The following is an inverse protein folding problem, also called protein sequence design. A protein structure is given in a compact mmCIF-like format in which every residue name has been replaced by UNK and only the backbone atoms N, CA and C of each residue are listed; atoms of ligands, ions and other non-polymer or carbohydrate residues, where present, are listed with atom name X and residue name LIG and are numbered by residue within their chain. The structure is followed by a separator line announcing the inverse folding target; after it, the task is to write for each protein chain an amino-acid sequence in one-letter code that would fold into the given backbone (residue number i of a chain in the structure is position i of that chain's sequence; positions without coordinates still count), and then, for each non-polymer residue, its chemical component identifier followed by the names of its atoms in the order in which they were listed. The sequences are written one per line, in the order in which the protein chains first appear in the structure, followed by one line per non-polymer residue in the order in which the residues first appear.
data_IF_192158086627
#
_entry.id   IF_192158086627
#
_cell.length_a   1.000
_cell.length_b   1.000
_cell.length_c   1.000
_cell.angle_alpha   90.00
_cell.angle_beta   90.00
_cell.angle_gamma   90.00
#
_symmetry.space_group_name_H-M   'P 1'
#
loop_
_entity.id
_entity.type
_entity.pdbx_description
1 polymer ?
#
# COMPACT_ATOMS: atom_id res chain seq x y z
N UNK A 1 14.74 -34.59 4.52
CA UNK A 1 13.85 -33.38 5.38
C UNK A 1 13.06 -32.92 4.35
N UNK A 2 11.71 -32.66 4.70
CA UNK A 2 10.90 -32.09 3.18
C UNK A 2 11.22 -30.48 3.80
N UNK A 3 11.82 -29.52 2.98
CA UNK A 3 11.94 -28.13 3.47
C UNK A 3 10.22 -27.74 3.59
N UNK A 4 9.46 -27.06 4.50
CA UNK A 4 7.97 -26.91 4.39
C UNK A 4 8.86 -25.16 4.37
N UNK A 5 8.63 -24.33 3.65
CA UNK A 5 8.55 -23.13 3.38
C UNK A 5 8.32 -21.74 4.07
N UNK A 6 6.76 -21.72 4.50
CA UNK A 6 6.10 -21.06 5.07
C UNK A 6 5.02 -21.76 5.76
N UNK A 7 4.41 -21.64 6.61
CA UNK A 7 2.95 -22.03 7.15
C UNK A 7 2.79 -21.45 8.53
N UNK A 8 1.30 -21.03 7.80
CA UNK A 8 0.84 -20.09 8.93
C UNK A 8 0.31 -20.60 10.40
N UNK A 9 0.20 -20.47 11.19
CA UNK A 9 -0.10 -20.86 12.31
C UNK A 9 -1.14 -19.87 13.54
N UNK A 10 -2.34 -20.18 13.92
CA UNK A 10 -2.90 -18.99 14.49
C UNK A 10 -2.36 -19.49 16.37
N UNK A 11 -1.90 -17.99 17.05
CA UNK A 11 -1.87 -18.21 18.52
C UNK A 11 -3.08 -17.42 18.93
N UNK A 12 -3.50 -17.76 20.21
CA UNK A 12 -4.25 -16.75 20.62
C UNK A 12 -3.97 -15.80 21.49
N UNK A 13 -3.58 -14.52 21.77
CA UNK A 13 -3.55 -13.64 22.48
C UNK A 13 -4.43 -13.43 23.62
N UNK A 14 -4.49 -13.00 25.02
CA UNK A 14 -5.03 -13.30 26.27
C UNK A 14 -6.26 -12.19 26.16
N UNK A 15 -7.15 -12.58 26.88
CA UNK A 15 -8.38 -11.69 27.47
C UNK A 15 -8.08 -10.21 28.47
N UNK A 16 -6.30 -10.52 29.38
CA UNK A 16 -6.25 -9.88 30.17
C UNK A 16 -4.88 -8.74 29.98
N UNK A 17 -5.15 -9.01 28.22
CA UNK A 17 -3.87 -8.08 27.47
C UNK A 17 -2.30 -8.32 28.19
N UNK A 18 -2.39 -9.50 28.72
CA UNK A 18 -0.72 -10.02 29.12
C UNK A 18 -0.46 -10.94 28.28
N UNK A 19 0.59 -11.04 28.21
CA UNK A 19 1.78 -11.92 27.01
C UNK A 19 1.48 -13.47 27.88
N UNK A 20 1.53 -14.71 26.98
CA UNK A 20 1.72 -15.52 27.17
C UNK A 20 3.43 -16.19 27.47
N UNK A 21 3.33 -17.60 28.59
CA UNK A 21 4.80 -17.55 28.88
C UNK A 21 5.66 -18.25 27.17
N UNK A 22 6.63 -17.46 27.41
CA UNK A 22 7.33 -17.47 26.06
C UNK A 22 7.29 -16.82 25.26
N UNK A 23 5.76 -16.16 25.10
CA UNK A 23 5.54 -14.77 24.19
C UNK A 23 5.98 -13.97 24.60
N UNK A 24 6.98 -12.74 24.14
CA UNK A 24 7.44 -11.29 24.18
C UNK A 24 6.80 -10.42 22.64
N UNK A 25 6.08 -9.53 23.33
CA UNK A 25 5.53 -8.44 22.31
C UNK A 25 6.45 -7.29 22.87
N UNK A 26 6.52 -6.44 21.40
CA UNK A 26 7.36 -5.44 21.44
C UNK A 26 6.84 -4.13 21.04
N UNK A 27 6.25 -3.03 21.57
CA UNK A 27 6.41 -1.96 20.20
C UNK A 27 7.19 -1.62 19.68
N UNK A 28 7.42 -0.79 18.61
CA UNK A 28 8.32 -0.21 17.72
C UNK A 28 8.55 1.05 18.11
N UNK A 29 7.48 1.90 18.68
CA UNK A 29 7.73 3.12 19.44
C UNK A 29 7.04 3.80 18.21
N UNK A 30 7.55 4.88 18.33
CA UNK A 30 7.48 6.43 17.22
C UNK A 30 7.69 6.65 15.60
N UNK A 31 7.02 6.17 15.10
CA UNK A 31 6.96 5.54 13.50
C UNK A 31 7.41 7.26 12.76
N UNK A 32 7.62 7.34 11.68
CA UNK A 32 7.81 8.26 10.70
C UNK A 32 6.24 8.61 10.55
N UNK A 33 5.48 7.97 10.06
CA UNK A 33 4.27 7.88 9.80
C UNK A 33 2.89 6.55 10.51
N UNK A 34 1.87 6.61 10.40
CA UNK A 34 0.55 5.39 11.39
C UNK A 34 0.97 5.35 12.46
N UNK A 35 1.36 6.63 12.88
CA UNK A 35 1.36 6.30 14.60
C UNK A 35 0.38 5.85 14.96
N UNK A 36 -0.61 6.07 14.68
CA UNK A 36 -1.77 5.32 15.20
C UNK A 36 -2.26 3.78 14.87
N UNK A 37 -1.55 3.10 14.56
CA UNK A 37 -0.73 1.89 14.30
C UNK A 37 0.44 1.25 15.44
N UNK A 38 -0.26 0.27 16.24
CA UNK A 38 0.49 -0.52 16.97
C UNK A 38 1.44 -1.68 16.49
N UNK A 39 2.56 -1.16 15.31
CA UNK A 39 3.27 -1.81 14.79
C UNK A 39 4.28 -2.74 16.16
N UNK A 40 4.42 -3.82 15.91
CA UNK A 40 5.47 -4.36 17.13
C UNK A 40 6.15 -5.43 16.08
N UNK A 41 7.13 -6.01 17.16
CA UNK A 41 7.69 -6.72 17.19
C UNK A 41 7.05 -8.58 17.82
N UNK A 42 7.74 -9.61 17.48
CA UNK A 42 6.95 -10.77 18.94
C UNK A 42 7.79 -11.87 18.31
N UNK A 43 8.24 -12.01 19.63
CA UNK A 43 9.09 -13.28 19.93
C UNK A 43 8.71 -14.56 20.72
N UNK A 44 8.61 -15.86 19.72
CA UNK A 44 8.34 -16.79 20.95
C UNK A 44 9.91 -18.00 21.12
N UNK A 45 9.36 -18.26 22.57
CA UNK A 45 10.59 -19.37 22.84
C UNK A 45 9.97 -20.29 23.05
N UNK A 46 10.16 -21.65 22.45
CA UNK A 46 9.54 -22.81 22.85
C UNK A 46 8.29 -22.32 23.03
N UNK A 47 7.19 -21.79 22.36
CA UNK A 47 5.92 -21.76 22.61
C UNK A 47 5.40 -23.04 22.17
N UNK A 48 4.52 -23.95 22.76
CA UNK A 48 3.89 -25.19 22.27
C UNK A 48 2.34 -24.81 22.24
N UNK A 49 2.07 -25.22 20.52
CA UNK A 49 0.81 -24.83 19.76
C UNK A 49 -0.56 -25.88 19.44
N UNK A 50 -1.20 -26.41 19.79
CA UNK A 50 -1.80 -27.63 18.99
C UNK A 50 -1.94 -27.75 17.55
N UNK A 51 -1.63 -28.67 16.73
CA UNK A 51 -1.37 -29.31 15.81
C UNK A 51 -2.33 -28.44 15.17
N UNK A 52 -3.63 -28.97 15.23
CA UNK A 52 -4.96 -27.89 14.60
C UNK A 52 -5.07 -26.41 14.36
N UNK A 53 -4.16 -26.17 15.36
CA UNK A 53 -4.00 -24.23 15.13
C UNK A 53 -3.20 -24.02 13.67
N UNK A 54 -2.51 -25.33 12.64
CA UNK A 54 -1.99 -25.33 11.56
C UNK A 54 -3.19 -24.36 10.60
N UNK A 55 -2.67 -23.42 10.08
CA UNK A 55 -3.42 -22.87 8.38
C UNK A 55 -3.28 -24.02 7.59
N UNK A 56 -4.22 -25.01 7.40
CA UNK A 56 -3.75 -26.23 6.80
C UNK A 56 -3.86 -26.47 5.29
N UNK A 57 -4.87 -25.30 5.00
CA UNK A 57 -5.20 -25.37 3.64
C UNK A 57 -4.77 -25.82 2.49
N UNK A 58 -3.34 -25.43 2.25
CA UNK A 58 -2.59 -25.90 0.99
C UNK A 58 -1.75 -26.92 1.20
N UNK A 59 -1.00 -27.55 2.66
CA UNK A 59 -0.66 -28.12 2.97
C UNK A 59 -0.67 -28.78 4.24
N UNK A 60 -1.11 -30.40 5.35
CA UNK A 60 -1.16 -30.77 6.31
C UNK A 60 0.02 -31.54 6.52
N UNK A 61 0.24 -31.59 7.81
CA UNK A 61 0.62 -32.28 8.74
C UNK A 61 -0.04 -33.77 9.61
N UNK A 62 -0.12 -34.81 9.35
CA UNK A 62 -0.55 -36.25 10.22
C UNK A 62 0.34 -36.20 11.55
N UNK A 63 -0.27 -36.65 12.26
CA UNK A 63 0.11 -37.13 13.56
C UNK A 63 1.80 -37.54 13.68
N UNK A 64 1.83 -38.66 12.80
CA UNK A 64 3.12 -38.81 12.89
C UNK A 64 4.18 -38.12 12.31
N UNK A 65 3.97 -36.65 11.67
CA UNK A 65 4.80 -35.89 11.14
C UNK A 65 4.73 -36.29 9.86
N UNK A 66 3.64 -36.86 9.04
CA UNK A 66 4.03 -36.72 7.72
C UNK A 66 3.43 -35.66 6.80
N UNK A 67 4.18 -35.12 6.28
CA UNK A 67 3.63 -34.06 5.11
C UNK A 67 3.36 -34.16 3.75
N UNK A 68 1.65 -33.96 3.59
CA UNK A 68 0.79 -33.86 2.28
C UNK A 68 0.03 -32.64 2.37
N UNK A 69 0.13 -32.68 0.68
CA UNK A 69 -0.59 -31.49 -0.19
C UNK A 69 -0.95 -32.22 -1.12
N UNK A 70 -2.18 -31.33 -2.17
CA UNK A 70 -2.61 -31.57 -3.20
C UNK A 70 -1.98 -30.87 -4.92
N UNK A 71 -1.37 -29.72 -4.33
CA UNK A 71 -0.01 -29.04 -4.73
C UNK A 71 0.76 -29.59 -5.19
N UNK A 72 1.15 -29.96 -6.35
CA UNK A 72 2.17 -31.31 -6.74
C UNK A 72 3.77 -30.52 -7.04
N UNK A 73 4.00 -29.01 -6.97
CA UNK A 73 5.23 -28.76 -6.86
C UNK A 73 5.31 -27.62 -5.58
N UNK A 74 6.70 -27.18 -5.11
CA UNK A 74 6.85 -26.12 -3.98
C UNK A 74 6.54 -24.88 -4.17
N UNK A 75 6.81 -24.48 -5.90
CA UNK A 75 6.18 -23.28 -6.17
C UNK A 75 5.38 -23.02 -6.64
N UNK A 76 3.83 -23.83 -6.95
CA UNK A 76 2.94 -23.86 -6.39
C UNK A 76 2.09 -23.86 -5.40
N UNK A 77 2.59 -24.62 -4.79
CA UNK A 77 2.48 -23.86 -2.90
C UNK A 77 3.16 -22.93 -2.70
N UNK A 78 3.70 -22.04 -2.99
CA UNK A 78 4.34 -20.77 -2.62
C UNK A 78 3.62 -19.67 -2.84
N UNK A 79 3.51 -20.14 -4.11
CA UNK A 79 2.43 -19.00 -5.10
C UNK A 79 1.21 -19.02 -4.81
N UNK A 80 -0.01 -20.25 -3.87
CA UNK A 80 -0.69 -20.46 -3.57
C UNK A 80 -0.92 -19.47 -2.01
N UNK A 81 0.00 -20.02 -1.31
CA UNK A 81 0.29 -18.91 0.11
C UNK A 81 0.78 -17.60 0.18
N UNK A 82 0.84 -17.14 -0.95
CA UNK A 82 1.28 -15.56 -1.39
C UNK A 82 0.36 -15.03 -2.32
N UNK A 83 -0.23 -15.66 -2.89
CA UNK A 83 -1.80 -15.53 -3.62
C UNK A 83 -2.81 -14.26 -3.11
N UNK A 84 -2.81 -14.45 -1.62
CA UNK A 84 -3.54 -13.59 -0.51
C UNK A 84 -3.02 -12.11 -1.02
N UNK A 85 -1.81 -11.98 -1.11
CA UNK A 85 -1.22 -10.31 -1.25
C UNK A 85 -1.22 -9.62 -3.00
N UNK A 86 -1.69 -9.92 -3.35
CA UNK A 86 -2.32 -9.50 -4.85
C UNK A 86 -3.88 -8.80 -4.48
N UNK A 87 -4.70 -9.52 -3.44
CA UNK A 87 -6.09 -8.40 -2.92
C UNK A 87 -5.52 -7.16 -2.32
N UNK A 88 -4.09 -7.13 -1.35
CA UNK A 88 -3.46 -6.08 -0.86
C UNK A 88 -2.74 -5.03 -1.95
N UNK A 89 -2.10 -5.61 -2.58
CA UNK A 89 -1.49 -4.70 -4.09
C UNK A 89 -2.39 -4.01 -4.87
N UNK A 90 -4.26 -4.38 -4.74
CA UNK A 90 -4.50 -4.03 -5.78
C UNK A 90 -5.10 -2.77 -4.89
N UNK A 91 -5.96 -2.88 -3.56
CA UNK A 91 -5.77 -1.99 -3.14
C UNK A 91 -5.22 -0.86 -2.23
N UNK A 92 -3.41 -1.14 -2.40
CA UNK A 92 -2.75 -0.02 -2.45
C UNK A 92 -2.75 0.60 -3.18
N UNK A 93 -2.56 -0.07 -4.88
CA UNK A 93 -2.64 0.62 -5.83
C UNK A 93 -3.61 1.62 -6.17
N UNK A 94 -5.28 1.19 -5.88
CA UNK A 94 -6.33 2.08 -5.96
C UNK A 94 -6.41 3.17 -4.70
N UNK A 95 -5.99 3.25 -3.37
CA UNK A 95 -5.75 4.27 -2.50
C UNK A 95 -4.65 5.65 -2.60
N UNK A 96 -3.64 4.78 -3.42
CA UNK A 96 -2.43 6.00 -3.66
C UNK A 96 -3.43 6.54 -4.83
N UNK A 97 -4.03 6.77 -5.75
CA UNK A 97 -4.88 7.20 -6.37
C UNK A 97 -5.69 7.91 -5.55
N UNK A 98 -6.07 8.00 -4.94
CA UNK A 98 -7.17 8.55 -3.73
C UNK A 98 -6.22 9.76 -2.98
N UNK A 99 -4.85 9.59 -2.83
CA UNK A 99 -3.93 10.06 -2.45
C UNK A 99 -3.45 11.74 -3.39
N UNK A 100 -3.12 11.11 -4.44
CA UNK A 100 -2.99 12.08 -5.34
C UNK A 100 -3.99 12.87 -6.11
N UNK A 101 -5.34 12.45 -6.00
CA UNK A 101 -6.19 13.39 -6.11
C UNK A 101 -6.54 14.40 -5.41
N UNK A 102 -6.44 14.42 -4.17
CA UNK A 102 -6.17 15.06 -2.80
C UNK A 102 -5.28 15.82 -2.99
N UNK A 103 -4.10 15.77 -3.19
CA UNK A 103 -2.47 16.55 -3.28
C UNK A 103 -2.80 17.35 -4.42
N UNK A 104 -3.04 17.05 -5.63
CA UNK A 104 -3.56 17.43 -7.18
C UNK A 104 -4.26 18.86 -6.78
N UNK A 105 -5.44 18.34 -6.02
CA UNK A 105 -6.53 19.63 -6.46
C UNK A 105 -5.29 20.34 -4.92
N UNK A 106 -5.34 20.20 -3.70
CA UNK A 106 -4.93 20.97 -2.92
C UNK A 106 -3.74 22.16 -3.67
N UNK A 107 -3.38 21.77 -4.57
CA UNK A 107 -2.02 21.88 -5.29
C UNK A 107 -2.59 23.24 -6.28
N UNK A 108 -3.23 22.82 -6.82
CA UNK A 108 -4.34 23.70 -8.27
C UNK A 108 -5.03 24.78 -7.29
N UNK A 109 -6.04 24.07 -6.65
CA UNK A 109 -6.56 25.20 -5.95
C UNK A 109 -5.66 26.46 -5.31
N UNK A 110 -4.54 25.69 -4.67
CA UNK A 110 -3.76 26.77 -3.86
C UNK A 110 -3.08 27.45 -5.32
N UNK A 111 -2.43 27.33 -6.15
CA UNK A 111 -2.36 27.92 -7.03
C UNK A 111 -2.89 28.83 -8.60
N UNK A 112 -4.29 28.68 -8.44
CA UNK A 112 -5.37 29.43 -8.80
C UNK A 112 -5.56 30.66 -8.16
N UNK A 113 -5.48 30.66 -6.59
CA UNK A 113 -5.60 31.85 -6.10
C UNK A 113 -4.43 32.49 -5.42
N UNK A 114 -3.28 31.87 -5.32
CA UNK A 114 -1.90 32.68 -5.49
C UNK A 114 -1.61 33.48 -6.12
N UNK A 115 -1.28 34.60 -5.89
CA UNK A 115 -0.78 35.47 -7.06
C UNK A 115 0.86 35.95 -6.01
N UNK A 116 1.82 36.05 -7.15
CA UNK A 116 2.79 36.19 -6.80
C UNK A 116 3.36 36.75 -8.20
N UNK A 117 4.43 38.00 -8.40
CA UNK A 117 4.95 38.27 -9.91
C UNK A 117 3.81 38.79 -10.71
N UNK A 118 4.06 39.42 -11.53
CA UNK A 118 3.32 39.56 -13.09
C UNK A 118 4.16 40.21 -14.00
N UNK A 119 3.59 40.62 -15.13
CA UNK A 119 4.15 41.52 -15.99
C UNK A 119 4.63 42.75 -15.67
N UNK A 120 5.80 43.46 -15.77
CA UNK A 120 6.33 45.17 -15.40
C UNK A 120 4.94 45.82 -15.20
N UNK A 121 4.45 46.46 -14.76
CA UNK A 121 3.67 47.70 -14.37
C UNK A 121 2.19 46.79 -14.07
N UNK A 122 2.00 45.67 -14.05
CA UNK A 122 0.61 45.09 -14.08
C UNK A 122 0.08 44.43 -12.43
N UNK A 123 -0.85 44.13 -12.38
CA UNK A 123 -0.90 43.17 -11.42
C UNK A 123 -0.63 42.05 -11.73
N UNK A 124 -0.47 41.35 -10.37
CA UNK A 124 0.02 40.03 -10.32
C UNK A 124 -0.69 39.20 -10.88
N UNK A 125 -0.29 38.07 -11.48
CA UNK A 125 -0.89 37.39 -11.93
C UNK A 125 -1.41 35.94 -10.58
N UNK A 126 -1.88 34.27 -11.29
CA UNK A 126 -1.72 33.90 -10.87
C UNK A 126 -0.81 33.00 -11.09
N UNK A 127 -0.01 32.14 -10.13
CA UNK A 127 0.66 31.57 -10.34
C UNK A 127 0.30 30.00 -11.11
N UNK A 128 -0.80 29.65 -11.21
CA UNK A 128 -1.17 28.94 -12.46
C UNK A 128 -0.75 29.49 -13.72
N UNK A 129 -1.11 30.71 -13.87
CA UNK A 129 -0.60 30.86 -15.01
C UNK A 129 0.45 30.72 -15.96
N UNK A 130 1.74 30.61 -15.17
CA UNK A 130 2.77 30.37 -15.39
C UNK A 130 2.71 29.27 -16.30
N UNK A 131 3.51 28.87 -17.48
CA UNK A 131 3.70 27.74 -18.25
C UNK A 131 4.55 26.75 -16.97
N UNK A 132 5.54 27.30 -16.49
CA UNK A 132 6.39 26.57 -15.33
C UNK A 132 5.94 26.18 -14.35
N UNK A 133 4.53 26.60 -13.89
CA UNK A 133 3.70 25.83 -12.72
C UNK A 133 2.77 24.79 -13.49
N UNK A 134 2.17 25.19 -14.87
CA UNK A 134 1.68 24.28 -15.23
C UNK A 134 2.49 23.07 -15.66
N UNK A 135 3.05 23.26 -16.44
CA UNK A 135 4.57 21.69 -16.41
C UNK A 135 4.48 20.93 -15.32
N UNK A 136 4.46 21.34 -14.32
CA UNK A 136 4.69 20.45 -12.54
C UNK A 136 3.00 20.12 -12.83
N UNK A 137 2.60 20.99 -13.05
CA UNK A 137 0.55 20.55 -11.89
C UNK A 137 -0.06 19.60 -12.69
N UNK A 138 0.00 20.17 -14.35
CA UNK A 138 -1.16 19.37 -14.83
C UNK A 138 -0.61 17.91 -16.27
N UNK A 139 0.30 17.63 -15.71
CA UNK A 139 0.86 15.85 -16.31
C UNK A 139 0.15 15.12 -14.74
N UNK A 140 0.39 15.65 -13.71
CA UNK A 140 0.31 14.90 -12.50
C UNK A 140 -1.71 14.83 -12.43
N UNK A 141 -2.34 16.32 -12.77
CA UNK A 141 -3.74 15.62 -12.94
C UNK A 141 -4.15 15.16 -13.85
N UNK A 142 -3.51 14.91 -15.25
CA UNK A 142 -4.04 14.13 -15.93
C UNK A 142 -3.28 12.48 -15.98
N UNK A 143 -2.48 12.39 -15.36
CA UNK A 143 -1.94 11.05 -14.80
C UNK A 143 -3.15 10.56 -13.79
N UNK A 144 -3.58 11.40 -12.61
CA UNK A 144 -4.09 11.18 -11.33
C UNK A 144 -5.58 10.54 -11.96
N UNK A 145 -6.25 10.79 -13.64
CA UNK A 145 -7.69 10.41 -14.04
C UNK A 145 -7.09 8.89 -14.50
N UNK A 146 -5.78 9.25 -15.56
CA UNK A 146 -5.42 7.80 -15.88
C UNK A 146 -5.36 6.64 -15.00
N UNK A 147 -4.52 7.26 -13.77
CA UNK A 147 -4.55 6.19 -12.98
C UNK A 147 -5.53 5.48 -12.40
N UNK A 148 -6.60 6.16 -11.96
CA UNK A 148 -8.28 6.09 -11.32
C UNK A 148 -8.81 4.92 -12.52
N UNK A 149 -8.95 5.58 -13.62
CA UNK A 149 -9.04 4.00 -14.96
C UNK A 149 -8.33 3.31 -14.38
N UNK A 150 -6.79 2.93 -14.89
CA UNK A 150 -6.47 1.95 -14.34
C UNK A 150 -6.71 1.00 -13.45
N UNK A 151 -6.59 1.65 -12.05
CA UNK A 151 -7.23 1.10 -11.12
C UNK A 151 -8.19 0.55 -10.75
N UNK A 152 -9.71 0.93 -11.59
CA UNK A 152 -10.44 0.70 -11.17
C UNK A 152 -10.67 -0.83 -12.17
N UNK A 153 -9.89 -0.63 -13.42
CA UNK A 153 -9.97 -2.06 -14.58
C UNK A 153 -9.31 -2.69 -13.58
N UNK A 154 -8.56 -2.97 -12.76
CA UNK A 154 -7.47 -3.62 -12.03
C UNK A 154 -8.28 -4.64 -10.50
N UNK A 155 -9.47 -3.40 -10.14
CA UNK A 155 -9.90 -3.66 -9.26
C UNK A 155 -11.77 -4.84 -9.92
N UNK A 156 -12.01 -4.20 -10.93
CA UNK A 156 -13.07 -5.30 -11.47
C UNK A 156 -12.42 -6.60 -12.12
N UNK A 157 -10.98 -6.63 -12.37
CA UNK A 157 -10.50 -7.85 -13.11
C UNK A 157 -10.02 -8.73 -11.97
N UNK A 158 -9.70 -8.21 -10.61
CA UNK A 158 -9.80 -9.10 -9.73
C UNK A 158 -11.10 -9.49 -8.84
N UNK A 159 -11.93 -9.00 -8.97
CA UNK A 159 -13.25 -9.38 -8.74
C UNK A 159 -13.51 -10.44 -9.39
N UNK A 160 -13.19 -10.33 -10.53
CA UNK A 160 -13.99 -11.15 -11.66
C UNK A 160 -13.08 -12.72 -11.78
N UNK A 161 -12.01 -12.77 -10.74
CA UNK A 161 -10.78 -14.24 -10.62
C UNK A 161 -11.79 -14.70 -8.98
N UNK A 162 -12.75 -13.95 -8.82
CA UNK A 162 -13.70 -14.98 -7.89
C UNK A 162 -15.25 -15.86 -8.04
N UNK A 163 -15.38 -14.95 -9.32
CA UNK A 163 -16.28 -15.88 -10.12
C UNK A 163 -15.74 -16.69 -11.01
N UNK A 164 -14.79 -16.58 -12.29
CA UNK A 164 -14.80 -17.18 -13.23
C UNK A 164 -13.71 -18.43 -12.75
N UNK A 165 -12.72 -18.66 -11.71
CA UNK A 165 -11.61 -19.73 -11.55
C UNK A 165 -10.51 -19.70 -12.57
N UNK A 166 -10.64 -18.71 -13.60
CA UNK A 166 -9.65 -18.46 -15.23
C UNK A 166 -8.74 -18.32 -14.54
N UNK A 167 -7.50 -19.45 -14.44
CA UNK A 167 -6.11 -19.62 -14.52
C UNK A 167 -5.38 -18.60 -14.93
N UNK A 168 -5.80 -17.93 -16.50
CA UNK A 168 -5.26 -16.99 -17.15
C UNK A 168 -5.21 -15.30 -16.87
N UNK A 169 -6.48 -15.24 -16.39
CA UNK A 169 -7.42 -14.44 -15.93
C UNK A 169 -6.32 -14.08 -14.03
N UNK A 170 -6.09 -14.70 -13.39
CA UNK A 170 -5.44 -14.72 -12.28
C UNK A 170 -3.62 -14.36 -12.46
N UNK A 171 -3.25 -14.93 -13.39
CA UNK A 171 -2.05 -14.99 -13.56
C UNK A 171 -1.75 -13.21 -14.33
N UNK A 172 -2.64 -12.69 -15.09
CA UNK A 172 -2.71 -11.55 -15.69
C UNK A 172 -2.88 -10.83 -14.48
N UNK A 173 -4.02 -10.41 -13.64
CA UNK A 173 -4.04 -9.58 -12.20
C UNK A 173 -3.31 -10.04 -11.74
N UNK A 174 -2.14 -11.28 -11.33
CA UNK A 174 -0.94 -10.40 -10.66
C UNK A 174 0.00 -9.98 -11.08
N UNK A 175 0.81 -10.27 -12.72
CA UNK A 175 1.30 -9.03 -13.24
C UNK A 175 1.13 -7.94 -12.94
N UNK A 176 -0.52 -7.53 -13.46
CA UNK A 176 -0.81 -6.24 -13.31
C UNK A 176 -1.34 -5.73 -11.86
N UNK A 177 -1.50 -6.23 -10.98
CA UNK A 177 -1.43 -5.83 -9.67
C UNK A 177 0.24 -5.44 -9.12
N UNK A 178 0.87 -6.18 -9.84
CA UNK A 178 3.08 -5.92 -8.95
C UNK A 178 3.44 -3.98 -10.19
N UNK A 179 3.01 -4.25 -11.18
CA UNK A 179 3.52 -3.09 -11.87
C UNK A 179 2.76 -2.08 -11.34
N UNK A 180 1.33 -2.20 -11.64
CA UNK A 180 0.54 -0.83 -11.15
C UNK A 180 0.93 -0.18 -9.85
N UNK A 181 1.18 -1.15 -8.48
CA UNK A 181 0.98 -0.90 -7.18
C UNK A 181 2.10 -0.03 -7.39
N UNK A 182 3.48 -0.77 -7.89
CA UNK A 182 4.91 -0.38 -7.74
C UNK A 182 4.89 0.95 -8.86
N UNK A 183 4.18 1.26 -9.71
CA UNK A 183 4.18 2.64 -10.42
C UNK A 183 3.42 3.84 -10.07
N UNK A 184 2.83 3.17 -9.27
CA UNK A 184 1.65 4.75 -8.79
C UNK A 184 1.71 4.96 -7.61
N UNK A 185 2.29 3.47 -6.78
CA UNK A 185 2.65 4.24 -5.63
C UNK A 185 4.33 5.16 -5.38
N UNK A 186 4.99 5.46 -5.92
CA UNK A 186 6.23 5.87 -6.27
C UNK A 186 6.20 6.95 -6.79
N UNK A 187 4.89 6.84 -8.58
CA UNK A 187 4.71 8.15 -8.72
C UNK A 187 3.81 9.20 -7.43
N UNK A 188 2.88 8.57 -6.78
CA UNK A 188 2.36 9.14 -5.50
C UNK A 188 3.03 10.05 -4.68
N UNK A 189 3.93 9.16 -4.37
CA UNK A 189 5.02 9.58 -3.18
C UNK A 189 5.68 10.93 -4.45
N UNK A 190 6.16 10.79 -5.44
CA UNK A 190 7.10 11.98 -6.11
C UNK A 190 5.92 13.33 -6.17
N UNK A 191 4.86 12.91 -6.85
CA UNK A 191 4.11 13.74 -6.75
C UNK A 191 3.45 14.82 -6.02
N UNK A 192 3.06 13.99 -4.53
CA UNK A 192 3.06 14.94 -3.39
C UNK A 192 4.17 15.73 -3.03
N UNK A 193 5.38 15.23 -3.07
CA UNK A 193 6.58 16.43 -2.72
C UNK A 193 6.37 17.65 -3.74
N UNK A 194 6.16 17.18 -4.66
CA UNK A 194 6.19 18.48 -5.76
C UNK A 194 4.50 19.34 -5.70
N UNK A 195 3.40 18.25 -5.26
CA UNK A 195 2.38 19.73 -4.56
C UNK A 195 2.72 20.47 -3.64
N UNK A 196 3.37 19.70 -3.05
CA UNK A 196 3.60 20.13 -1.51
C UNK A 196 5.00 21.20 -1.53
N UNK A 197 5.72 20.97 -2.61
CA UNK A 197 6.65 22.45 -2.99
C UNK A 197 6.05 23.67 -4.07
N UNK A 198 5.03 23.20 -4.84
CA UNK A 198 4.21 23.98 -5.61
C UNK A 198 3.28 24.63 -4.62
N UNK A 199 3.09 24.60 -3.26
CA UNK A 199 2.45 25.42 -2.29
C UNK A 199 3.43 26.52 -1.18
N UNK A 200 4.34 26.47 -2.01
CA UNK A 200 5.62 26.75 -1.34
C UNK A 200 6.00 26.91 0.54
N UNK A 201 6.06 27.83 1.20
CA UNK A 201 6.16 27.96 2.52
C UNK A 201 4.66 27.45 2.91
N UNK A 202 3.69 27.60 2.66
CA UNK A 202 2.48 27.42 2.92
C UNK A 202 1.95 25.47 3.08
N UNK A 203 2.88 25.11 2.23
CA UNK A 203 2.71 23.67 1.80
C UNK A 203 3.45 22.77 3.21
N UNK A 204 4.48 23.21 3.84
CA UNK A 204 5.23 23.13 4.99
C UNK A 204 4.30 22.86 6.49
N UNK A 205 3.32 23.84 6.43
CA UNK A 205 2.30 23.91 7.70
C UNK A 205 1.74 22.79 7.32
N UNK A 206 1.45 22.29 8.97
CA UNK A 206 0.81 21.43 9.26
C UNK A 206 -0.96 20.88 8.72
N UNK A 207 -1.41 22.59 8.02
CA UNK A 207 -2.50 22.42 7.82
C UNK A 207 -3.33 22.37 6.24
N UNK A 208 -2.09 22.66 5.79
CA UNK A 208 -1.72 22.05 4.40
C UNK A 208 -1.85 20.64 4.24
N UNK A 209 -1.62 19.71 5.20
CA UNK A 209 -2.06 18.06 5.00
C UNK A 209 -0.96 17.48 4.43
N UNK A 210 -0.55 18.49 3.64
CA UNK A 210 0.93 17.65 2.84
C UNK A 210 2.23 16.54 3.65
N UNK A 211 2.33 16.92 4.49
CA UNK A 211 3.15 16.26 5.48
C UNK A 211 2.50 15.03 6.23
N UNK A 212 1.21 15.19 6.66
CA UNK A 212 0.89 14.23 7.03
C UNK A 212 1.04 13.03 6.11
N UNK A 213 0.26 13.18 5.01
CA UNK A 213 0.18 12.39 3.60
C UNK A 213 1.14 11.70 3.55
N UNK A 214 2.25 12.58 3.35
CA UNK A 214 3.36 12.08 3.23
C UNK A 214 4.15 11.24 4.04
N UNK A 215 4.01 11.24 5.49
CA UNK A 215 4.44 10.28 6.47
C UNK A 215 3.78 9.04 6.14
N UNK A 216 2.55 9.03 5.49
CA UNK A 216 1.62 7.73 5.50
C UNK A 216 2.24 7.42 4.89
N UNK A 217 2.20 7.80 3.10
CA UNK A 217 3.13 6.93 2.23
C UNK A 217 3.96 6.70 2.34
N UNK A 218 4.86 6.94 2.76
CA UNK A 218 6.26 6.75 2.91
C UNK A 218 6.18 5.44 3.54
N UNK A 219 5.63 4.94 4.77
CA UNK A 219 5.19 4.13 5.79
C UNK A 219 5.07 2.28 4.69
N UNK A 220 3.71 3.08 3.75
CA UNK A 220 3.49 1.41 3.06
C UNK A 220 4.92 1.44 1.52
N UNK A 221 5.86 2.19 1.29
CA UNK A 221 6.67 2.11 0.80
C UNK A 221 7.64 0.85 0.94
N UNK A 222 8.01 1.05 2.70
CA UNK A 222 9.06 0.11 2.87
C UNK A 222 8.40 -1.50 3.62
#
# INVERSE_FOLDING_TARGET
MQEVFLKWVSTPLLPTHQTLSGVEIQDYGHKFGLNGVDNGALRFRAVRIPRDNLINRFGDVARDGTYTSSLPTINKRFASTLGELVGERVGLAYSSVGIMKVAVTIATRYSLFRQQFGPPKQAEISILDYQSHQYKLMPMLASTYAFHFATLLLVEKYSEIKKTHDEELVTNVHALSIGLKAYVTSYTSKSLSICREACDGHGLTKHAWFPYISARLKYDEK
#
